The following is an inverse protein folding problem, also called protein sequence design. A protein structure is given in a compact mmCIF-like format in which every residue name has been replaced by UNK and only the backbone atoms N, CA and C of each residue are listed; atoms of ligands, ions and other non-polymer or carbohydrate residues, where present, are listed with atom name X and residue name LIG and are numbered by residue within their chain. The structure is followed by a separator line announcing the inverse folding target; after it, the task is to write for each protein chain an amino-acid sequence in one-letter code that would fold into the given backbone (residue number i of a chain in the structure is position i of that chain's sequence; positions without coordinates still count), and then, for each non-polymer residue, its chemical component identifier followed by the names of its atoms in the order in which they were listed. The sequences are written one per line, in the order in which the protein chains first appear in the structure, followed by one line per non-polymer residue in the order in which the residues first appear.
data_IF_485910000533
#
_entry.id   IF_485910000533
#
_cell.length_a   1.000
_cell.length_b   1.000
_cell.length_c   1.000
_cell.angle_alpha   90.00
_cell.angle_beta   90.00
_cell.angle_gamma   90.00
#
_symmetry.space_group_name_H-M   'P 1'
#
loop_
_entity.id
_entity.type
_entity.pdbx_description
1 polymer ?
#
# COMPACT_ATOMS: atom_id res chain seq x y z
N UNK A 1 22.12 22.22 -18.72
CA UNK A 1 20.48 22.07 -18.48
C UNK A 1 20.66 20.67 -17.95
N UNK A 2 21.25 20.33 -16.53
CA UNK A 2 21.63 18.90 -15.98
C UNK A 2 21.68 18.45 -14.99
N UNK A 3 21.39 19.52 -14.06
CA UNK A 3 21.96 19.69 -12.99
C UNK A 3 19.98 18.98 -12.37
N UNK A 4 18.79 19.59 -12.74
CA UNK A 4 17.62 19.51 -12.59
C UNK A 4 17.15 17.84 -12.31
N UNK A 5 17.53 17.01 -12.91
CA UNK A 5 16.88 15.66 -13.43
C UNK A 5 17.60 14.95 -11.79
N UNK A 6 19.01 14.76 -11.55
CA UNK A 6 19.62 14.64 -10.76
C UNK A 6 19.37 14.76 -8.89
N UNK A 7 18.59 15.95 -8.40
CA UNK A 7 18.34 16.76 -7.64
C UNK A 7 16.83 15.75 -7.16
N UNK A 8 16.05 15.97 -8.46
CA UNK A 8 14.51 15.34 -7.96
C UNK A 8 14.37 13.55 -7.98
N UNK A 9 15.51 13.03 -8.53
CA UNK A 9 15.85 11.32 -7.80
C UNK A 9 15.97 11.36 -6.54
N UNK A 10 16.80 12.05 -6.06
CA UNK A 10 17.00 11.74 -4.68
C UNK A 10 16.23 12.23 -3.49
N UNK A 11 14.85 12.24 -3.67
CA UNK A 11 13.95 13.09 -2.66
C UNK A 11 13.92 11.89 -1.39
N UNK A 12 14.41 12.13 -0.46
CA UNK A 12 13.95 11.04 0.92
C UNK A 12 13.15 10.07 0.31
N UNK A 13 11.40 10.16 0.02
CA UNK A 13 10.36 9.83 0.00
C UNK A 13 10.41 8.75 -1.44
N UNK A 14 11.25 9.33 -2.44
CA UNK A 14 11.83 8.21 -3.56
C UNK A 14 12.82 7.44 -3.22
N UNK A 15 13.71 7.60 -2.59
CA UNK A 15 14.63 6.59 -1.95
C UNK A 15 13.95 5.49 -1.24
N UNK A 16 13.18 5.91 -0.68
CA UNK A 16 12.32 5.51 0.66
C UNK A 16 11.59 4.08 -0.46
N UNK A 17 10.90 4.63 -1.13
CA UNK A 17 9.63 3.71 -2.09
C UNK A 17 10.81 2.64 -3.08
N UNK A 18 12.52 3.28 -3.29
CA UNK A 18 13.50 2.26 -4.16
C UNK A 18 13.65 1.58 -3.63
N UNK A 19 13.63 1.34 -2.24
CA UNK A 19 14.52 0.86 -1.33
C UNK A 19 13.57 -0.41 -0.89
N UNK A 20 12.22 0.07 -0.40
CA UNK A 20 11.04 -0.81 -1.11
C UNK A 20 10.70 -1.83 -1.39
N UNK A 21 10.82 -1.66 -2.99
CA UNK A 21 10.56 -2.74 -4.50
C UNK A 21 11.58 -3.06 -4.10
N UNK A 22 13.40 -2.79 -3.41
CA UNK A 22 14.14 -4.04 -3.34
C UNK A 22 13.75 -5.09 -2.34
N UNK A 23 13.20 -4.62 -1.50
CA UNK A 23 12.67 -5.59 -0.43
C UNK A 23 12.34 -7.22 -1.17
N UNK A 24 12.93 -8.34 -0.61
CA UNK A 24 12.19 -9.60 -0.73
C UNK A 24 10.87 -10.12 0.22
N UNK A 25 9.60 -9.58 -0.69
CA UNK A 25 8.68 -9.63 0.09
C UNK A 25 7.60 -10.95 0.59
N UNK A 26 6.57 -11.08 1.41
CA UNK A 26 5.80 -12.13 1.66
C UNK A 26 6.87 -13.61 1.91
N UNK A 27 7.61 -13.17 2.96
CA UNK A 27 8.72 -14.02 3.56
C UNK A 27 7.70 -14.72 4.86
N UNK A 28 7.76 -15.87 5.38
CA UNK A 28 7.14 -16.18 6.92
C UNK A 28 7.74 -14.86 7.96
N UNK A 29 6.68 -14.57 8.49
CA UNK A 29 6.92 -13.61 9.63
C UNK A 29 6.16 -14.28 10.94
N UNK A 30 6.05 -13.86 12.25
CA UNK A 30 5.49 -14.13 13.57
C UNK A 30 4.24 -14.54 13.11
N UNK A 31 3.44 -13.79 12.43
CA UNK A 31 2.13 -13.76 12.39
C UNK A 31 1.61 -13.67 10.87
N UNK A 32 2.69 -14.54 10.26
CA UNK A 32 2.37 -14.91 8.42
C UNK A 32 3.24 -15.79 8.13
N UNK A 33 2.63 -16.77 7.83
CA UNK A 33 3.23 -17.73 7.33
C UNK A 33 4.46 -18.10 6.16
N UNK A 34 4.32 -16.82 5.82
CA UNK A 34 4.70 -16.98 3.92
C UNK A 34 4.04 -17.23 2.80
N UNK A 35 4.19 -16.70 1.63
CA UNK A 35 3.26 -17.17 0.71
C UNK A 35 3.73 -18.75 0.61
N UNK A 36 2.38 -19.32 0.25
CA UNK A 36 2.14 -20.94 -0.05
C UNK A 36 3.38 -21.69 -0.95
N UNK A 37 4.57 -20.75 -1.83
CA UNK A 37 5.08 -20.76 -2.67
C UNK A 37 5.82 -20.07 -3.02
N UNK A 38 6.80 -20.39 -3.73
CA UNK A 38 7.33 -19.14 -4.51
C UNK A 38 6.70 -18.88 -6.00
N UNK A 39 6.18 -19.25 -6.41
CA UNK A 39 5.17 -18.11 -7.59
C UNK A 39 4.19 -17.39 -6.88
N UNK A 40 3.41 -17.88 -6.16
CA UNK A 40 2.55 -16.66 -5.22
C UNK A 40 2.85 -15.61 -4.67
N UNK A 41 4.62 -15.59 -3.68
CA UNK A 41 5.55 -14.77 -3.16
C UNK A 41 5.79 -14.15 -4.36
N UNK A 42 6.38 -14.67 -5.63
CA UNK A 42 6.96 -13.31 -6.71
C UNK A 42 5.55 -12.56 -7.61
N UNK A 43 4.17 -13.22 -7.60
CA UNK A 43 2.65 -12.72 -8.11
C UNK A 43 2.87 -11.57 -7.09
N UNK A 44 2.80 -11.90 -5.94
CA UNK A 44 1.68 -10.64 -4.74
C UNK A 44 2.85 -9.65 -4.27
N UNK A 45 4.11 -9.72 -4.51
CA UNK A 45 5.06 -8.84 -4.69
C UNK A 45 5.49 -8.05 -5.76
N UNK A 46 5.41 -8.66 -6.83
CA UNK A 46 4.93 -7.96 -8.10
C UNK A 46 4.27 -6.47 -8.31
N UNK A 47 3.12 -7.19 -7.63
CA UNK A 47 2.11 -6.26 -7.77
C UNK A 47 1.97 -5.06 -6.52
N UNK A 48 2.59 -5.49 -4.99
CA UNK A 48 2.90 -4.26 -3.97
C UNK A 48 4.25 -3.82 -4.63
N UNK A 49 5.15 -4.10 -5.78
CA UNK A 49 6.07 -2.89 -6.19
C UNK A 49 5.50 -2.56 -7.25
N UNK A 50 4.87 -2.66 -8.05
CA UNK A 50 3.93 -1.90 -8.93
C UNK A 50 3.33 -1.15 -8.60
N UNK A 51 2.65 -1.09 -7.00
CA UNK A 51 2.26 0.58 -6.48
C UNK A 51 3.13 0.92 -6.12
N UNK A 52 4.40 0.66 -5.59
CA UNK A 52 5.06 1.55 -5.33
C UNK A 52 5.86 2.34 -6.36
N UNK A 53 5.68 1.46 -8.04
CA UNK A 53 6.58 1.98 -8.35
C UNK A 53 5.39 3.78 -9.16
N UNK A 54 4.42 3.13 -9.49
CA UNK A 54 3.47 4.19 -9.81
C UNK A 54 3.19 5.53 -8.82
N UNK A 55 3.68 4.96 -7.15
CA UNK A 55 3.72 6.09 -6.31
C UNK A 55 5.19 7.20 -6.47
N UNK A 56 6.08 6.48 -7.13
CA UNK A 56 7.64 7.29 -6.85
C UNK A 56 7.45 8.83 -7.85
N UNK A 57 6.74 9.08 -8.45
CA UNK A 57 6.21 10.15 -9.50
C UNK A 57 5.81 11.49 -8.62
N UNK A 58 5.10 10.86 -7.58
CA UNK A 58 4.49 11.93 -6.53
C UNK A 58 5.12 12.08 -5.14
N UNK A 59 6.32 11.63 -5.21
CA UNK A 59 6.66 11.54 -4.09
C UNK A 59 7.56 12.90 -3.60
N UNK A 60 7.41 13.56 -4.29
CA UNK A 60 8.05 15.24 -3.96
C UNK A 60 7.06 16.60 -3.51
N UNK A 61 5.67 15.82 -3.00
CA UNK A 61 4.76 16.90 -2.96
C UNK A 61 3.44 15.85 -2.04
N UNK A 62 2.69 16.44 -0.99
CA UNK A 62 1.95 16.05 -0.86
C UNK A 62 0.60 14.91 -1.69
N UNK A 63 0.62 13.53 -1.74
CA UNK A 63 0.09 12.95 -2.61
C UNK A 63 -1.43 12.84 -2.22
N UNK A 64 -2.65 13.81 -3.51
CA UNK A 64 -3.62 13.92 -3.80
C UNK A 64 -4.34 12.41 -3.61
N UNK A 65 -5.08 12.45 -2.58
CA UNK A 65 -6.05 11.72 -1.96
C UNK A 65 -6.62 10.60 -3.08
N UNK A 66 -7.34 11.35 -3.72
CA UNK A 66 -7.77 10.92 -5.26
C UNK A 66 -7.40 9.92 -6.34
N UNK A 67 -5.98 10.55 -6.61
CA UNK A 67 -5.12 9.81 -6.91
C UNK A 67 -4.18 8.38 -6.42
N UNK A 68 -4.06 8.56 -4.54
CA UNK A 68 -3.61 7.76 -4.10
C UNK A 68 -4.90 6.47 -3.88
N UNK A 69 -6.32 6.99 -3.91
CA UNK A 69 -7.24 5.96 -3.92
C UNK A 69 -7.67 5.13 -5.46
N UNK A 70 -7.28 5.93 -6.55
CA UNK A 70 -7.46 4.98 -7.44
C UNK A 70 -6.13 4.34 -8.15
N UNK A 71 -4.91 4.54 -7.22
CA UNK A 71 -3.56 3.61 -7.61
C UNK A 71 -3.85 2.42 -6.86
N UNK A 72 -4.26 2.44 -5.83
CA UNK A 72 -4.67 1.55 -4.47
C UNK A 72 -5.89 0.87 -4.93
N UNK A 73 -7.07 1.32 -5.93
CA UNK A 73 -8.13 0.65 -6.16
C UNK A 73 -7.26 -0.15 -7.74
N UNK A 74 -6.66 -0.19 -8.36
CA UNK A 74 -6.10 -0.83 -9.36
C UNK A 74 -5.08 -1.68 -8.49
N UNK A 75 -4.11 -1.87 -7.76
CA UNK A 75 -3.72 -2.89 -6.55
C UNK A 75 -4.64 -4.03 -6.32
N UNK A 76 -5.62 -3.32 -6.12
CA UNK A 76 -6.72 -4.73 -5.38
C UNK A 76 -7.36 -5.10 -6.82
N UNK A 77 -7.17 -4.83 -7.67
CA UNK A 77 -7.92 -5.50 -9.02
C UNK A 77 -6.84 -6.20 -9.64
N UNK A 78 -5.64 -5.84 -9.71
CA UNK A 78 -4.31 -6.68 -9.79
C UNK A 78 -3.82 -7.77 -8.85
N UNK A 79 -4.69 -7.55 -7.53
CA UNK A 79 -4.37 -8.99 -6.65
C UNK A 79 -5.12 -9.75 -7.03
N UNK A 80 -6.75 -9.92 -7.63
CA UNK A 80 -7.30 -10.35 -7.56
C UNK A 80 -8.22 -11.22 -6.66
N UNK A 81 -8.33 -12.57 -6.69
CA UNK A 81 -8.82 -13.70 -5.73
C UNK A 81 -7.25 -14.03 -4.93
N UNK A 82 -6.54 -13.23 -4.68
CA UNK A 82 -5.62 -13.98 -3.82
C UNK A 82 -5.87 -14.43 -2.07
N UNK A 83 -5.41 -15.17 -1.64
CA UNK A 83 -5.96 -15.48 -0.38
C UNK A 83 -6.16 -14.72 0.39
N UNK A 84 -7.08 -14.35 1.87
CA UNK A 84 -6.56 -13.76 2.86
C UNK A 84 -5.82 -13.26 3.71
N UNK A 85 -4.97 -14.66 3.91
CA UNK A 85 -3.41 -13.92 4.38
C UNK A 85 -3.03 -13.18 3.23
N UNK A 86 -2.42 -13.31 2.04
CA UNK A 86 -1.90 -12.37 0.71
C UNK A 86 -2.76 -11.13 1.19
N UNK A 87 -3.83 -10.77 1.39
CA UNK A 87 -4.36 -9.66 1.17
C UNK A 87 -3.70 -9.11 2.53
N UNK A 88 -4.33 -9.66 3.90
CA UNK A 88 -3.55 -8.73 4.79
C UNK A 88 -2.09 -8.37 4.82
N UNK A 89 -1.40 -9.29 4.11
CA UNK A 89 0.07 -9.41 4.34
C UNK A 89 0.23 -8.06 3.21
N UNK A 90 -0.35 -8.04 2.10
CA UNK A 90 -0.24 -6.79 1.36
C UNK A 90 -1.08 -5.32 2.19
N UNK A 91 -1.91 -5.76 2.67
CA UNK A 91 -2.73 -4.26 3.61
C UNK A 91 -1.18 -3.79 4.06
N UNK A 92 -0.54 -4.42 5.21
CA UNK A 92 0.82 -4.07 5.80
C UNK A 92 1.31 -3.56 4.96
N UNK A 93 1.80 -3.68 4.08
CA UNK A 93 2.84 -3.42 2.89
C UNK A 93 2.32 -2.08 1.94
N UNK A 94 1.04 -1.99 2.15
CA UNK A 94 0.25 -0.67 1.47
C UNK A 94 0.23 0.57 2.43
N UNK A 95 0.09 -0.04 3.93
CA UNK A 95 0.40 0.85 5.26
C UNK A 95 1.82 1.25 5.15
N UNK A 96 3.01 0.23 4.86
CA UNK A 96 4.18 1.02 5.13
C UNK A 96 4.72 1.95 3.84
N UNK A 97 3.76 1.86 2.95
CA UNK A 97 4.11 2.91 1.62
C UNK A 97 3.17 3.89 1.68
N UNK A 98 2.24 4.20 2.62
CA UNK A 98 1.64 5.34 2.91
C UNK A 98 2.32 5.84 3.99
N UNK A 99 2.86 5.66 4.93
CA UNK A 99 3.93 5.81 5.94
C UNK A 99 4.97 6.66 5.45
N UNK A 100 5.78 6.45 4.24
CA UNK A 100 6.99 6.34 3.18
C UNK A 100 6.37 8.10 2.98
N UNK A 101 5.09 7.95 2.17
CA UNK A 101 4.62 8.82 1.55
C UNK A 101 3.78 9.97 2.37
N UNK A 102 3.61 9.76 3.65
CA UNK A 102 2.93 10.52 4.69
C UNK A 102 1.43 10.70 4.49
N UNK A 103 1.07 9.57 3.89
CA UNK A 103 -0.51 9.39 3.88
C UNK A 103 -1.30 9.12 4.88
N UNK A 104 -1.90 9.80 5.86
CA UNK A 104 -2.78 9.42 6.96
C UNK A 104 -3.68 8.12 6.81
N UNK A 105 -4.28 8.03 5.34
CA UNK A 105 -5.52 7.68 5.62
C UNK A 105 -6.09 7.13 3.98
N UNK A 106 -6.33 5.35 3.94
CA UNK A 106 -6.85 4.81 2.58
C UNK A 106 -8.49 5.45 2.60
N UNK A 107 -8.70 6.36 2.96
CA UNK A 107 -10.03 6.22 3.40
C UNK A 107 -10.94 5.16 3.09
N UNK A 108 -10.97 4.11 4.32
CA UNK A 108 -11.51 2.90 4.40
C UNK A 108 -11.38 2.00 3.01
N UNK A 109 -11.08 2.27 1.86
CA UNK A 109 -10.62 1.13 1.00
C UNK A 109 -9.70 -0.08 1.46
N UNK A 110 -8.78 0.21 1.99
CA UNK A 110 -7.57 -0.73 2.68
C UNK A 110 -8.33 -2.15 3.66
N UNK A 111 -9.22 -1.36 4.54
CA UNK A 111 -9.89 -2.09 5.32
C UNK A 111 -11.02 -2.87 4.75
N UNK A 112 -11.65 -2.22 3.61
CA UNK A 112 -13.05 -2.84 2.56
C UNK A 112 -12.41 -4.42 2.30
N UNK A 113 -10.89 -3.87 1.77
CA UNK A 113 -10.24 -4.45 0.69
C UNK A 113 -9.79 -6.50 1.70
N UNK A 114 -9.25 -5.93 2.36
CA UNK A 114 -8.84 -7.21 3.31
C UNK A 114 -9.35 -7.44 3.91
N UNK A 115 -10.44 -6.74 5.03
CA UNK A 115 -11.62 -7.38 5.69
C UNK A 115 -12.97 -7.85 4.80
N UNK A 116 -13.27 -7.14 4.24
CA UNK A 116 -14.63 -7.04 3.31
C UNK A 116 -15.55 -5.85 4.15
N UNK A 117 -15.01 -5.08 5.38
CA UNK A 117 -15.59 -4.25 5.66
C UNK A 117 -14.42 -3.31 6.68
N UNK A 118 -15.91 -2.12 6.43
CA UNK A 118 -14.75 -0.97 7.68
C UNK A 118 -15.30 -0.86 8.86
N UNK A 119 -13.98 -0.99 10.01
CA UNK A 119 -15.02 -1.11 11.37
C UNK A 119 -15.36 0.57 11.37
N UNK A 120 -15.10 1.34 11.23
CA UNK A 120 -15.32 2.54 11.09
C UNK A 120 -16.50 2.84 10.73
N UNK A 121 -17.09 2.35 9.53
CA UNK A 121 -18.46 2.57 9.65
C UNK A 121 -19.69 1.67 10.54
N UNK A 122 -19.01 0.44 11.06
CA UNK A 122 -19.40 0.29 11.95
C UNK A 122 -20.36 0.98 13.42
N UNK A 123 -18.36 1.55 13.59
CA UNK A 123 -18.47 2.66 14.77
C UNK A 123 -19.89 3.65 14.53
N UNK A 124 -19.63 4.14 13.22
CA UNK A 124 -20.63 5.63 13.09
C UNK A 124 -22.00 5.31 12.96
N UNK A 125 -22.20 3.34 12.51
CA UNK A 125 -23.76 3.61 12.68
C UNK A 125 -24.07 2.91 14.26
N UNK A 126 -23.44 2.79 15.52
CA UNK A 126 -23.55 2.58 16.71
C UNK A 126 -24.20 3.51 17.40
N UNK A 127 -25.48 3.84 18.27
CA UNK A 127 -26.17 5.03 18.35
C UNK A 127 -25.87 5.19 19.62
N UNK A 128 -23.93 5.12 20.23
CA UNK A 128 -23.53 6.08 21.33
C UNK A 128 -22.41 6.68 20.87
N UNK A 129 -22.02 7.05 19.78
CA UNK A 129 -20.86 7.01 19.41
C UNK A 129 -21.06 8.79 19.07
N UNK A 130 -20.02 9.78 19.94
CA UNK A 130 -20.15 11.69 19.68
C UNK A 130 -19.52 11.86 18.29
N UNK A 131 -20.36 12.37 17.15
CA UNK A 131 -19.68 12.70 16.24
C UNK A 131 -18.67 13.64 16.29
N UNK A 132 -17.67 13.12 15.27
CA UNK A 132 -16.41 14.17 15.65
C UNK A 132 -16.25 15.73 15.18
#
# INVERSE_FOLDING_TARGET
MAQDRTESDQHPKRLALRAFIGKRKFLAEPLYPGATNEATREKCQAVIDALAERLIPLADAPVDQRIFAKELTQTMLDFGSADSEERERAASYVEEVMDMLEIESSGGLLNMWAYGFDPAELLAKSPNVPPR
#
